data_IF_290284744553
#
_entry.id   IF_290284744553
#
_cell.length_a   1.000
_cell.length_b   1.000
_cell.length_c   1.000
_cell.angle_alpha   90.00
_cell.angle_beta   90.00
_cell.angle_gamma   90.00
#
_symmetry.space_group_name_H-M   'P 1'
#
loop_
_entity.id
_entity.type
_entity.pdbx_description
1 polymer ?
#
# COMPACT_ATOMS: atom_id res chain seq x y z
N UNK A 1 12.50 4.88 -10.72
CA UNK A 1 12.81 3.98 -9.53
C UNK A 1 14.24 4.56 -8.93
N UNK A 2 14.30 4.70 -7.62
CA UNK A 2 15.75 4.98 -6.96
C UNK A 2 17.00 3.68 -6.54
N UNK A 3 17.69 3.37 -6.15
CA UNK A 3 18.53 3.03 -5.36
C UNK A 3 17.83 2.02 -4.42
N UNK A 4 18.76 0.94 -3.77
CA UNK A 4 18.13 0.10 -3.25
C UNK A 4 17.99 0.69 -1.23
N UNK A 5 17.28 0.63 -0.98
CA UNK A 5 16.94 1.06 0.18
C UNK A 5 15.60 0.01 0.68
N UNK A 6 16.02 -0.61 1.85
CA UNK A 6 15.12 -1.68 2.29
C UNK A 6 13.63 -0.62 3.32
N UNK A 7 14.37 -0.21 3.90
CA UNK A 7 13.58 0.78 5.06
C UNK A 7 12.59 1.54 4.28
N UNK A 8 13.50 2.28 3.82
CA UNK A 8 12.33 3.27 3.09
C UNK A 8 11.44 2.96 2.00
N UNK A 9 12.28 1.68 1.20
CA UNK A 9 10.71 1.62 0.16
C UNK A 9 9.76 0.36 0.64
N UNK A 10 9.91 0.18 1.68
CA UNK A 10 8.96 -1.09 1.94
C UNK A 10 7.97 -0.23 2.43
N UNK A 11 7.79 0.71 3.47
CA UNK A 11 6.60 1.89 3.74
C UNK A 11 6.31 2.80 2.20
N UNK A 12 7.44 3.00 1.81
CA UNK A 12 7.52 4.29 0.51
C UNK A 12 6.04 3.59 -0.46
N UNK A 13 6.25 2.29 -0.75
CA UNK A 13 5.39 1.58 -1.75
C UNK A 13 4.12 1.52 -1.17
N UNK A 14 3.84 0.75 0.20
CA UNK A 14 2.38 0.62 0.77
C UNK A 14 1.87 1.96 0.82
N UNK A 15 2.15 3.07 0.98
CA UNK A 15 1.84 4.32 1.33
C UNK A 15 1.41 4.74 -0.16
N UNK A 16 2.07 4.72 -1.11
CA UNK A 16 1.90 5.33 -2.81
C UNK A 16 1.64 4.80 -3.53
N UNK A 17 1.03 3.27 -2.87
CA UNK A 17 -0.53 2.45 -3.20
C UNK A 17 -1.40 3.54 -3.59
N UNK A 18 -2.03 3.68 -4.66
CA UNK A 18 -3.09 4.65 -4.54
C UNK A 18 -4.01 4.10 -6.33
N UNK A 19 -4.99 5.10 -6.90
CA UNK A 19 -5.55 5.52 -7.81
C UNK A 19 -4.82 6.30 -7.78
N UNK A 20 -4.07 6.21 -9.45
CA UNK A 20 -2.83 7.33 -9.52
C UNK A 20 -3.80 8.38 -10.89
N UNK A 21 -4.32 7.82 -11.75
CA UNK A 21 -5.44 8.37 -12.68
C UNK A 21 -6.89 7.47 -12.67
N UNK A 22 -8.08 8.23 -12.28
CA UNK A 22 -9.23 7.61 -12.52
C UNK A 22 -9.67 6.60 -13.42
N UNK A 23 -10.42 5.58 -12.43
CA UNK A 23 -10.12 3.77 -12.99
C UNK A 23 -8.84 3.10 -13.33
N UNK A 24 -7.11 3.96 -12.67
CA UNK A 24 -6.14 2.93 -12.29
C UNK A 24 -5.41 3.08 -11.27
N UNK A 25 -5.56 1.97 -10.47
CA UNK A 25 -4.50 1.70 -9.55
C UNK A 25 -3.21 1.23 -9.67
N UNK A 26 -2.68 1.87 -9.20
CA UNK A 26 -1.12 1.34 -9.29
C UNK A 26 -0.57 1.10 -7.89
N UNK A 27 0.08 -0.43 -7.94
CA UNK A 27 0.85 -1.43 -6.94
C UNK A 27 1.68 -2.01 -7.27
N UNK A 28 2.45 -2.37 -5.99
CA UNK A 28 3.52 -2.89 -5.83
C UNK A 28 4.45 -2.08 -6.50
N UNK A 29 5.90 -2.88 -6.92
CA UNK A 29 7.24 -2.21 -7.46
C UNK A 29 6.77 -0.94 -8.54
N UNK A 30 5.96 -1.25 -9.41
CA UNK A 30 5.25 -0.19 -10.66
C UNK A 30 5.27 0.89 -10.36
N UNK A 31 4.64 1.52 -8.29
CA UNK A 31 4.21 2.50 -7.42
C UNK A 31 5.90 2.82 -7.69
N UNK A 32 7.08 2.22 -7.46
CA UNK A 32 8.25 2.81 -7.42
C UNK A 32 8.78 3.50 -8.53
N UNK A 33 8.28 3.45 -9.76
CA UNK A 33 8.81 4.06 -11.29
C UNK A 33 8.25 4.71 -10.93
N UNK A 34 6.68 5.02 -11.20
CA UNK A 34 5.86 6.46 -11.05
C UNK A 34 6.49 7.25 -10.29
N UNK A 35 6.79 7.49 -8.87
CA UNK A 35 6.85 8.06 -7.83
C UNK A 35 8.23 8.12 -7.57
N UNK A 36 9.17 7.39 -8.18
CA UNK A 36 10.78 7.90 -8.08
C UNK A 36 11.27 7.24 -6.55
N UNK A 37 9.95 6.24 -5.84
CA UNK A 37 10.74 5.41 -4.63
C UNK A 37 11.86 4.52 -4.84
N UNK A 38 12.76 4.06 -3.42
CA UNK A 38 13.81 3.42 -3.51
C UNK A 38 13.10 1.65 -3.68
N UNK A 39 14.26 0.46 -4.01
CA UNK A 39 13.29 -0.60 -4.38
C UNK A 39 14.45 -0.91 -3.18
N UNK A 40 12.87 -2.52 -3.00
CA UNK A 40 13.34 -3.05 -1.98
C UNK A 40 14.25 -4.48 -1.85
N UNK A 41 14.45 -4.97 -3.20
CA UNK A 41 15.38 -6.30 -3.27
C UNK A 41 14.79 -7.70 -2.92
N UNK A 42 15.12 -8.61 -2.17
CA UNK A 42 14.63 -9.71 -1.84
C UNK A 42 13.90 -9.80 -0.95
N UNK A 43 12.69 -8.88 -0.90
CA UNK A 43 11.68 -8.81 0.47
C UNK A 43 10.51 -8.53 0.35
N UNK A 44 9.58 -9.45 0.44
CA UNK A 44 8.03 -9.55 -0.12
C UNK A 44 6.85 -8.58 0.61
N UNK A 45 7.10 -8.00 1.80
CA UNK A 45 6.05 -8.01 2.47
C UNK A 45 5.24 -6.44 2.36
N UNK A 46 6.02 -5.25 1.62
CA UNK A 46 5.60 -4.16 1.02
C UNK A 46 4.75 -4.62 -0.23
N UNK A 47 5.01 -5.92 -1.00
CA UNK A 47 4.39 -6.56 -2.20
C UNK A 47 3.00 -6.87 -1.83
N UNK A 48 2.55 -7.52 -0.58
CA UNK A 48 1.67 -8.36 -0.28
C UNK A 48 0.55 -7.62 0.48
N UNK A 49 1.30 -6.60 1.51
CA UNK A 49 0.40 -5.75 1.79
C UNK A 49 -0.24 -4.47 0.69
N UNK A 50 0.62 -3.78 -0.35
CA UNK A 50 0.10 -3.06 -1.42
C UNK A 50 -0.72 -3.60 -2.44
N UNK A 51 -0.84 -4.87 -2.51
CA UNK A 51 -1.79 -5.49 -2.92
C UNK A 51 -2.91 -5.94 -2.22
N UNK A 52 -3.12 -5.94 -1.10
CA UNK A 52 -4.21 -5.70 -0.17
C UNK A 52 -4.91 -4.30 -0.25
N UNK A 53 -4.01 -3.52 -0.15
CA UNK A 53 -4.39 -1.77 -0.52
C UNK A 53 -5.03 -1.73 -1.35
N UNK A 54 -4.40 -1.79 -2.44
CA UNK A 54 -4.86 -2.10 -3.92
C UNK A 54 -6.50 -2.66 -4.14
N UNK A 55 -6.34 -3.63 -3.72
CA UNK A 55 -7.84 -4.43 -3.48
C UNK A 55 -8.74 -3.38 -2.83
N UNK A 56 -8.54 -3.22 -1.64
CA UNK A 56 -9.22 -2.41 -0.80
C UNK A 56 -9.80 -1.06 -1.97
N UNK A 57 -8.66 -0.21 -2.16
CA UNK A 57 -9.06 0.98 -3.32
C UNK A 57 -9.87 0.36 -4.11
N UNK A 58 -10.25 -0.59 -5.09
CA UNK A 58 -11.04 -0.99 -6.33
C UNK A 58 -12.14 -1.78 -5.81
N UNK A 59 -12.50 -2.08 -4.44
CA UNK A 59 -13.67 -2.18 -3.97
C UNK A 59 -14.26 -1.04 -3.69
N UNK A 60 -13.85 -0.04 -3.39
CA UNK A 60 -13.61 1.18 -2.79
C UNK A 60 -14.34 1.97 -4.23
N UNK A 61 -13.90 1.99 -5.34
CA UNK A 61 -14.27 2.57 -6.56
C UNK A 61 -15.01 1.75 -7.02
N UNK A 62 -15.28 0.45 -6.87
CA UNK A 62 -16.58 -0.18 -7.60
C UNK A 62 -18.05 0.26 -6.64
N UNK A 63 -17.86 0.94 -5.36
CA UNK A 63 -18.65 1.30 -4.20
C UNK A 63 -19.23 0.13 -3.80
N UNK A 64 -18.19 -0.96 -3.61
CA UNK A 64 -18.79 -2.17 -2.23
C UNK A 64 -18.18 -1.82 -1.15
N UNK A 65 -18.41 -2.56 -0.10
CA UNK A 65 -17.69 -2.52 1.28
C UNK A 65 -16.12 -2.36 1.18
N UNK A 66 -15.60 -1.73 2.03
CA UNK A 66 -13.97 -2.02 2.01
C UNK A 66 -12.99 -1.65 3.41
N UNK A 67 -12.02 -2.22 2.96
CA UNK A 67 -11.55 -1.79 4.84
C UNK A 67 -11.28 -0.56 5.02
N UNK A 68 -10.75 0.67 3.97
CA UNK A 68 -10.76 1.87 3.90
C UNK A 68 -11.63 2.77 4.40
N UNK A 69 -12.84 2.69 4.28
CA UNK A 69 -13.82 3.51 4.85
C UNK A 69 -14.38 2.76 6.06
N UNK A 70 -14.38 1.84 6.30
CA UNK A 70 -14.90 0.82 7.55
C UNK A 70 -14.15 0.86 8.90
N UNK A 71 -13.99 2.29 9.22
CA UNK A 71 -13.43 2.75 10.76
C UNK A 71 -14.00 1.67 11.74
N UNK A 72 -13.94 0.77 12.24
CA UNK A 72 -14.23 -0.02 13.22
C UNK A 72 -14.87 -1.23 13.12
N UNK A 73 -15.12 -1.81 12.27
CA UNK A 73 -15.69 -3.03 12.31
C UNK A 73 -14.67 -3.88 11.10
N UNK A 74 -13.41 -4.14 11.33
CA UNK A 74 -12.69 -4.96 10.16
C UNK A 74 -12.63 -6.66 10.87
N UNK A 75 -12.71 -7.01 9.88
CA UNK A 75 -12.99 -8.60 9.93
C UNK A 75 -11.68 -8.61 9.98
N UNK A 76 -10.99 -9.48 11.23
CA UNK A 76 -10.14 -10.04 11.63
C UNK A 76 -8.37 -9.82 10.94
N UNK A 77 -8.99 -10.95 9.88
CA UNK A 77 -8.23 -11.07 8.85
C UNK A 77 -7.82 -10.37 7.80
N UNK A 78 -8.78 -8.84 7.57
CA UNK A 78 -7.86 -8.07 7.08
C UNK A 78 -7.50 -6.43 7.01
N UNK A 79 -6.82 -6.87 8.56
CA UNK A 79 -6.31 -5.53 9.09
C UNK A 79 -5.21 -5.35 8.84
N UNK A 80 -4.30 -6.18 7.94
CA UNK A 80 -2.71 -5.48 7.56
C UNK A 80 -2.50 -4.39 6.83
N UNK A 81 -3.99 -3.77 6.12
CA UNK A 81 -3.18 -2.47 5.23
C UNK A 81 -4.11 -1.31 6.04
N UNK A 82 -5.41 -0.81 6.82
CA UNK A 82 -5.77 -0.24 6.93
C UNK A 82 -5.43 0.98 8.14
N UNK A 83 -4.55 0.26 8.92
CA UNK A 83 -3.71 0.88 10.01
C UNK A 83 -2.89 2.68 9.95
N UNK A 84 -3.26 3.24 9.04
CA UNK A 84 -2.12 4.25 10.04
C UNK A 84 -1.36 4.08 11.10
N UNK A 85 -0.85 2.93 11.88
CA UNK A 85 -0.66 2.99 13.46
C UNK A 85 0.33 4.09 13.76
N UNK A 86 0.43 4.96 14.48
CA UNK A 86 1.11 6.29 14.79
C UNK A 86 2.34 6.13 15.59
N UNK A 87 3.01 4.64 15.80
CA UNK A 87 4.63 3.81 15.63
C UNK A 87 5.02 4.03 14.76
N UNK A 88 5.55 5.19 13.98
CA UNK A 88 6.74 5.16 12.70
C UNK A 88 7.67 4.98 14.32
N UNK A 89 8.83 3.47 14.29
CA UNK A 89 9.92 4.11 15.45
C UNK A 89 11.16 4.86 14.22
N UNK A 90 11.29 5.91 15.30
CA UNK A 90 12.45 6.56 14.58
C UNK A 90 13.60 5.07 15.01
N UNK A 91 14.43 5.00 13.61
CA UNK A 91 15.66 4.12 13.51
C UNK A 91 16.94 4.80 12.55
#
# INVERSE_FOLDING_TARGET
MKALDMNKAEDAIVRLTREVVPGMIVTGMEVAEIDGAPRMGPTFGAMMISGQKAAHLALRSLGLPNALDSVGNVHPELVLAAAESAEIAEA
#
